data_IF_525410729225
#
_entry.id   IF_525410729225
#
_cell.length_a   1.000
_cell.length_b   1.000
_cell.length_c   1.000
_cell.angle_alpha   90.00
_cell.angle_beta   90.00
_cell.angle_gamma   90.00
#
_symmetry.space_group_name_H-M   'P 1'
#
loop_
_entity.id
_entity.type
_entity.pdbx_description
1 polymer ?
#
# COMPACT_ATOMS: atom_id res chain seq x y z
N UNK A 1 22.00 26.34 57.26
CA UNK A 1 22.81 25.34 56.43
C UNK A 1 21.90 24.68 55.51
N UNK A 2 22.08 24.35 54.80
CA UNK A 2 20.78 23.74 53.89
C UNK A 2 21.06 24.00 52.65
N UNK A 3 20.73 23.36 51.97
CA UNK A 3 21.72 22.86 51.00
C UNK A 3 20.66 21.87 50.61
N UNK A 4 20.69 22.07 49.27
CA UNK A 4 21.60 21.50 48.32
C UNK A 4 20.12 20.22 48.19
N UNK A 5 19.27 20.38 47.71
CA UNK A 5 18.58 19.43 47.61
C UNK A 5 17.89 19.66 45.93
N UNK A 6 18.67 19.73 45.66
CA UNK A 6 17.91 20.49 44.21
C UNK A 6 18.39 20.35 42.59
N UNK A 7 19.38 19.67 42.95
CA UNK A 7 20.14 19.00 41.73
C UNK A 7 19.54 17.27 41.08
N UNK A 8 18.64 16.62 41.13
CA UNK A 8 18.13 15.45 40.86
C UNK A 8 16.80 15.39 40.36
N UNK A 9 16.63 16.42 39.85
CA UNK A 9 15.25 16.46 38.58
C UNK A 9 15.91 16.61 37.35
N UNK A 10 16.58 16.04 36.96
CA UNK A 10 17.59 16.29 35.48
C UNK A 10 16.10 15.18 34.57
N UNK A 11 15.43 15.57 34.51
CA UNK A 11 14.39 14.71 33.90
C UNK A 11 15.02 13.85 33.06
N UNK A 12 14.71 12.57 33.21
CA UNK A 12 15.15 11.77 31.97
C UNK A 12 13.72 11.91 30.85
N UNK A 13 14.45 12.73 30.00
CA UNK A 13 13.68 12.84 28.74
C UNK A 13 13.70 11.20 27.86
N UNK A 14 13.64 10.53 28.59
CA UNK A 14 13.81 9.63 26.91
C UNK A 14 13.00 10.02 25.85
N UNK A 15 13.73 10.54 25.27
CA UNK A 15 13.25 10.70 23.82
C UNK A 15 13.53 9.32 23.41
N UNK A 16 12.08 9.21 23.01
CA UNK A 16 11.49 7.99 22.12
C UNK A 16 11.41 8.43 20.90
N UNK A 17 13.08 7.90 20.36
CA UNK A 17 12.97 8.34 18.91
C UNK A 17 12.41 6.84 18.12
N UNK A 18 11.00 7.26 17.66
CA UNK A 18 10.66 6.13 17.29
C UNK A 18 11.33 6.19 15.45
N UNK A 19 12.37 5.89 15.65
CA UNK A 19 13.19 5.08 14.18
C UNK A 19 11.99 4.53 13.65
N UNK A 20 11.22 5.20 12.90
CA UNK A 20 10.21 4.47 11.96
C UNK A 20 11.92 4.74 10.91
N UNK A 21 11.91 3.18 11.06
CA UNK A 21 13.05 2.84 9.29
C UNK A 21 11.87 2.77 8.77
N UNK A 22 11.03 3.37 7.68
CA UNK A 22 10.72 3.25 6.45
C UNK A 22 11.56 3.47 5.51
N UNK A 23 12.57 2.61 5.11
CA UNK A 23 13.37 2.71 4.32
C UNK A 23 12.76 2.47 2.57
N UNK A 24 11.24 2.91 3.08
CA UNK A 24 10.25 2.73 1.74
C UNK A 24 10.10 4.38 1.19
N UNK A 25 10.57 4.99 -0.27
CA UNK A 25 10.36 6.25 -0.94
C UNK A 25 8.79 5.96 -0.86
N UNK A 26 8.66 7.36 -0.47
CA UNK A 26 7.55 8.09 -1.46
C UNK A 26 7.46 8.05 -2.56
N UNK A 27 6.09 7.33 -3.54
CA UNK A 27 4.92 7.52 -3.24
C UNK A 27 4.12 6.56 -2.31
N UNK A 28 4.76 5.16 -1.93
CA UNK A 28 4.22 4.52 -1.75
C UNK A 28 5.03 3.86 0.28
N UNK A 29 4.50 2.86 0.78
CA UNK A 29 4.79 2.40 2.15
C UNK A 29 4.33 0.95 2.16
N UNK A 30 5.14 -0.03 2.76
CA UNK A 30 4.74 -1.42 2.74
C UNK A 30 4.71 -1.37 4.66
N UNK A 31 3.47 -1.48 4.99
CA UNK A 31 3.06 -1.40 6.69
C UNK A 31 3.10 -2.55 7.16
N UNK A 32 3.54 -3.83 6.60
CA UNK A 32 3.83 -4.85 6.98
C UNK A 32 2.24 -5.95 7.53
N UNK A 33 2.29 -6.86 8.25
CA UNK A 33 1.03 -7.34 8.79
C UNK A 33 0.46 -6.87 9.66
N UNK A 34 -1.08 -6.17 9.57
CA UNK A 34 -1.94 -5.99 10.55
C UNK A 34 -3.31 -5.71 10.07
N UNK A 35 -4.20 -4.92 10.48
CA UNK A 35 -5.42 -4.61 10.04
C UNK A 35 -5.57 -3.11 9.65
N UNK A 36 -6.22 -3.47 8.16
CA UNK A 36 -6.43 -2.25 7.13
C UNK A 36 -7.80 -1.51 8.20
N UNK A 37 -7.64 -0.43 8.46
CA UNK A 37 -8.55 0.56 9.09
C UNK A 37 -9.95 0.95 7.88
N UNK A 38 -11.24 0.16 8.30
CA UNK A 38 -12.25 0.14 7.50
C UNK A 38 -12.79 0.98 7.19
N UNK A 39 -11.54 2.18 7.16
CA UNK A 39 -12.38 3.59 6.68
C UNK A 39 -12.51 3.67 5.50
N UNK A 40 -13.22 5.12 4.84
CA UNK A 40 -13.93 5.58 3.48
C UNK A 40 -12.52 5.99 3.65
N UNK A 41 -11.83 6.81 4.11
CA UNK A 41 -10.32 7.88 4.10
C UNK A 41 -10.94 9.01 3.23
N UNK A 42 -10.03 9.71 3.41
CA UNK A 42 -10.21 11.09 2.49
C UNK A 42 -8.78 11.61 1.72
N UNK A 43 -8.03 10.19 1.35
CA UNK A 43 -7.18 10.40 0.09
C UNK A 43 -6.20 11.00 0.38
N UNK A 44 -5.55 11.27 2.05
CA UNK A 44 -4.57 11.75 2.41
C UNK A 44 -3.32 10.59 2.82
N UNK A 45 -1.87 10.50 2.93
CA UNK A 45 -1.26 9.59 3.32
C UNK A 45 -1.67 9.37 5.08
N UNK A 46 -2.01 10.53 5.62
CA UNK A 46 -2.40 10.04 6.66
C UNK A 46 -3.86 9.27 6.96
N UNK A 47 -4.60 9.85 6.29
CA UNK A 47 -5.79 8.76 5.91
C UNK A 47 -6.00 8.56 4.56
N UNK A 48 -5.82 7.39 4.16
CA UNK A 48 -5.71 6.77 2.99
C UNK A 48 -7.26 6.31 2.63
N UNK A 49 -7.62 6.42 1.05
CA UNK A 49 -8.79 5.87 0.79
C UNK A 49 -8.97 4.22 1.01
N UNK A 50 -9.94 3.73 1.85
CA UNK A 50 -9.93 2.35 1.33
C UNK A 50 -10.24 1.90 -0.10
N UNK A 51 -10.20 0.71 -0.05
CA UNK A 51 -10.57 0.27 -1.13
C UNK A 51 -11.86 0.42 -2.23
N UNK A 52 -13.15 0.43 -1.51
CA UNK A 52 -14.13 0.46 -1.77
C UNK A 52 -14.35 2.04 -2.42
N UNK A 53 -13.82 2.85 -1.21
CA UNK A 53 -13.53 4.71 -1.59
C UNK A 53 -12.70 4.42 -2.81
N UNK A 54 -11.54 4.25 -3.08
CA UNK A 54 -10.96 4.08 -4.52
C UNK A 54 -11.96 3.20 -5.14
N UNK A 55 -12.50 2.26 -5.65
CA UNK A 55 -13.20 1.67 -6.64
C UNK A 55 -13.91 2.73 -6.92
N UNK A 56 -14.66 3.18 -5.99
CA UNK A 56 -15.89 4.40 -6.30
C UNK A 56 -15.51 5.88 -7.46
N UNK A 57 -13.97 6.07 -6.70
CA UNK A 57 -13.59 7.18 -7.24
C UNK A 57 -12.65 7.30 -7.96
N UNK A 58 -13.43 7.15 -9.46
CA UNK A 58 -12.23 6.68 -10.57
C UNK A 58 -12.39 8.21 -11.40
N UNK A 59 -12.08 9.24 -11.04
CA UNK A 59 -12.05 10.37 -11.28
C UNK A 59 -11.20 11.05 -11.73
N UNK A 60 -10.05 10.38 -11.84
CA UNK A 60 -8.39 11.13 -11.98
C UNK A 60 -7.98 12.11 -10.74
N UNK A 61 -8.48 11.69 -9.86
CA UNK A 61 -7.47 11.91 -8.33
C UNK A 61 -6.73 11.72 -8.05
N UNK A 62 -5.59 12.42 -7.90
CA UNK A 62 -4.29 11.59 -7.28
C UNK A 62 -4.29 11.70 -5.71
N UNK A 63 -4.51 10.78 -5.30
CA UNK A 63 -4.46 10.13 -4.12
C UNK A 63 -4.00 8.60 -3.66
N UNK A 64 -3.61 8.69 -2.01
CA UNK A 64 -3.35 7.81 -1.53
C UNK A 64 -4.43 6.70 -1.28
N UNK A 65 -4.27 5.59 -1.39
CA UNK A 65 -5.00 4.50 -1.21
C UNK A 65 -4.62 3.30 -0.65
N UNK A 66 -5.09 2.47 0.40
CA UNK A 66 -4.56 1.56 1.36
C UNK A 66 -5.31 0.02 1.20
N UNK A 67 -4.50 -0.73 1.04
CA UNK A 67 -4.82 -2.09 1.11
C UNK A 67 -4.05 -3.48 1.25
N UNK A 68 -4.35 -4.60 0.75
CA UNK A 68 -3.27 -5.75 1.48
C UNK A 68 -2.98 -6.04 -0.33
N UNK A 69 -1.47 -6.57 -0.29
CA UNK A 69 -1.09 -6.96 -1.41
C UNK A 69 -2.02 -7.83 -1.50
N UNK A 70 -2.33 -8.63 -2.76
CA UNK A 70 -3.13 -9.93 -2.61
C UNK A 70 -2.75 -10.76 -4.23
N UNK A 71 -2.37 -9.92 -5.26
CA UNK A 71 -1.82 -10.92 -6.15
C UNK A 71 -1.58 -9.78 -7.68
N UNK A 72 -1.80 -10.17 -8.73
CA UNK A 72 -1.39 -9.74 -10.22
C UNK A 72 -2.53 -9.87 -10.95
N UNK A 73 -2.64 -9.12 -12.46
CA UNK A 73 -3.23 -9.32 -13.43
C UNK A 73 -2.15 -10.10 -14.42
N UNK A 74 -2.23 -11.73 -15.09
CA UNK A 74 -1.05 -11.98 -15.73
C UNK A 74 -1.40 -11.13 -17.40
N UNK A 75 -2.61 -11.41 -17.84
CA UNK A 75 -2.96 -10.83 -18.73
C UNK A 75 -3.40 -9.69 -19.20
N UNK A 76 -3.36 -8.53 -19.93
CA UNK A 76 -4.10 -7.38 -20.10
C UNK A 76 -5.27 -7.70 -21.57
N UNK A 77 -5.25 -8.71 -21.85
CA UNK A 77 -6.79 -9.49 -22.67
C UNK A 77 -7.44 -10.08 -22.36
N UNK A 78 -7.19 -10.47 -21.28
CA UNK A 78 -8.60 -11.30 -20.43
C UNK A 78 -8.04 -10.97 -18.95
N UNK A 79 -8.16 -9.76 -18.58
CA UNK A 79 -7.55 -9.54 -17.39
C UNK A 79 -8.53 -10.46 -15.73
N UNK A 80 -9.67 -10.66 -16.37
CA UNK A 80 -10.44 -11.32 -15.16
C UNK A 80 -10.26 -12.51 -15.04
N UNK A 81 -9.87 -13.23 -15.84
CA UNK A 81 -9.55 -14.55 -16.38
C UNK A 81 -7.92 -14.94 -15.54
N UNK A 82 -7.10 -13.86 -16.11
CA UNK A 82 -5.58 -14.07 -15.88
C UNK A 82 -5.48 -13.77 -14.00
N UNK A 83 -6.43 -13.00 -13.69
CA UNK A 83 -6.12 -12.72 -12.18
C UNK A 83 -5.74 -13.76 -11.12
N UNK A 84 -4.03 -13.62 -10.08
CA UNK A 84 -3.62 -14.41 -9.85
C UNK A 84 -3.69 -14.37 -8.29
N UNK A 85 -4.06 -14.75 -7.63
CA UNK A 85 -3.52 -14.53 -5.66
C UNK A 85 -2.65 -15.71 -5.31
N UNK A 86 -1.92 -16.87 -6.08
CA UNK A 86 -0.57 -17.09 -5.23
C UNK A 86 0.63 -17.20 -6.40
N UNK A 87 1.63 -17.47 -5.90
CA UNK A 87 2.75 -17.39 -6.15
C UNK A 87 2.84 -18.85 -7.37
N UNK A 88 3.03 -19.13 -8.69
CA UNK A 88 4.35 -18.27 -8.96
C UNK A 88 3.75 -16.89 -9.73
N UNK A 89 4.14 -15.84 -9.88
CA UNK A 89 3.82 -14.56 -10.53
C UNK A 89 4.65 -14.59 -11.40
N UNK A 90 4.24 -14.01 -13.05
CA UNK A 90 5.14 -13.46 -14.06
C UNK A 90 5.04 -12.21 -14.40
N UNK A 91 3.65 -11.36 -14.19
CA UNK A 91 3.36 -9.94 -14.28
C UNK A 91 4.41 -9.25 -13.37
N UNK A 92 4.52 -7.85 -13.94
CA UNK A 92 5.53 -7.48 -13.21
C UNK A 92 5.17 -5.53 -13.21
N UNK A 93 4.44 -5.27 -14.10
CA UNK A 93 3.94 -4.18 -14.18
C UNK A 93 2.32 -3.64 -13.75
N UNK A 94 2.30 -4.37 -12.33
CA UNK A 94 0.50 -4.14 -11.88
C UNK A 94 0.75 -5.28 -10.58
N UNK A 95 0.10 -5.05 -9.68
CA UNK A 95 -0.88 -5.43 -8.60
C UNK A 95 -1.95 -5.33 -8.29
N UNK A 96 -2.59 -6.26 -7.92
CA UNK A 96 -4.25 -6.46 -6.95
C UNK A 96 -4.05 -6.32 -5.50
N UNK A 97 -4.45 -4.90 -4.89
CA UNK A 97 -4.91 -4.61 -3.44
C UNK A 97 -6.18 -4.78 -3.47
N UNK A 98 -6.66 -4.98 -2.09
CA UNK A 98 -7.90 -5.69 -1.22
C UNK A 98 -8.06 -4.96 0.11
N UNK A 99 -9.23 -5.18 0.34
CA UNK A 99 -9.32 -4.89 1.62
C UNK A 99 -9.04 -5.80 3.05
N UNK A 100 -8.63 -7.57 2.17
CA UNK A 100 -8.94 -8.19 3.03
C UNK A 100 -6.84 -9.19 2.53
N UNK A 101 -6.51 -9.70 3.06
CA UNK A 101 -5.54 -10.67 2.60
C UNK A 101 -5.61 -11.71 2.07
N UNK A 102 -6.83 -11.91 2.33
CA UNK A 102 -7.25 -13.49 1.81
C UNK A 102 -8.33 -13.43 0.63
N UNK A 103 -8.41 -12.03 0.10
CA UNK A 103 -9.31 -11.67 -1.27
C UNK A 103 -8.88 -12.57 -2.57
N UNK A 104 -9.78 -12.80 -3.11
CA UNK A 104 -9.43 -13.66 -4.19
C UNK A 104 -10.23 -13.45 -5.28
N UNK A 105 -11.20 -12.25 -5.24
CA UNK A 105 -12.26 -11.75 -6.08
C UNK A 105 -11.44 -10.62 -6.45
N UNK A 106 -11.20 -10.74 -7.90
CA UNK A 106 -10.44 -9.59 -8.54
C UNK A 106 -11.50 -8.66 -9.04
N UNK A 107 -12.65 -8.65 -8.40
CA UNK A 107 -13.88 -7.57 -8.66
C UNK A 107 -13.93 -6.40 -7.58
N UNK A 108 -13.04 -7.23 -6.36
CA UNK A 108 -12.82 -6.48 -5.06
C UNK A 108 -11.43 -6.21 -5.10
N UNK A 109 -10.99 -6.00 -5.78
CA UNK A 109 -9.38 -5.65 -5.86
C UNK A 109 -9.61 -4.35 -6.58
N UNK A 110 -8.42 -3.28 -6.15
CA UNK A 110 -7.89 -2.02 -6.79
C UNK A 110 -6.52 -2.85 -7.63
N UNK A 111 -6.37 -2.10 -8.99
CA UNK A 111 -5.63 -2.41 -9.73
C UNK A 111 -4.15 -1.71 -9.92
N UNK A 112 -3.41 -1.93 -9.25
CA UNK A 112 -2.00 -0.93 -8.81
C UNK A 112 -0.92 -0.97 -10.15
N UNK A 113 -1.29 0.43 -11.13
CA UNK A 113 0.13 -0.19 -11.82
C UNK A 113 1.56 0.46 -11.89
N UNK A 114 2.29 -0.52 -12.11
CA UNK A 114 3.60 -0.46 -11.54
C UNK A 114 4.11 0.04 -13.34
N UNK A 115 4.73 1.28 -12.98
CA UNK A 115 5.64 1.85 -14.53
C UNK A 115 7.03 1.23 -14.45
N UNK A 116 7.30 0.92 -15.73
CA UNK A 116 8.70 0.36 -16.50
C UNK A 116 10.10 1.07 -15.74
N UNK A 117 10.62 1.03 -15.20
CA UNK A 117 11.84 1.64 -14.88
C UNK A 117 11.58 2.43 -13.60
N UNK A 118 10.22 2.28 -12.80
CA UNK A 118 10.68 3.16 -11.52
C UNK A 118 10.56 2.49 -10.57
N UNK A 119 11.29 2.86 -9.37
CA UNK A 119 11.33 2.26 -7.91
C UNK A 119 9.88 1.18 -6.95
N UNK A 120 8.85 1.67 -7.60
CA UNK A 120 7.78 1.46 -7.38
C UNK A 120 8.10 0.00 -8.02
N UNK A 121 7.94 -0.51 -9.38
CA UNK A 121 8.40 -1.67 -10.47
C UNK A 121 9.01 -2.50 -9.39
N UNK A 122 10.14 -1.83 -9.14
CA UNK A 122 11.33 -2.96 -8.96
C UNK A 122 11.37 -3.90 -7.78
N UNK A 123 10.48 -2.99 -6.69
CA UNK A 123 10.49 -3.01 -5.38
C UNK A 123 8.91 -3.75 -5.35
N UNK A 124 8.08 -3.82 -5.92
CA UNK A 124 6.47 -3.90 -5.48
C UNK A 124 6.02 -5.20 -6.63
N UNK A 125 6.87 -5.32 -7.49
CA UNK A 125 6.44 -6.47 -8.45
C UNK A 125 6.75 -7.62 -7.77
N UNK A 126 5.34 -8.72 -8.09
CA UNK A 126 5.48 -9.73 -7.11
C UNK A 126 5.94 -11.10 -7.66
N UNK A 127 6.38 -10.99 -8.69
CA UNK A 127 7.37 -11.69 -9.82
C UNK A 127 9.06 -11.96 -9.09
N UNK A 128 9.49 -10.95 -8.70
CA UNK A 128 10.55 -10.55 -7.74
C UNK A 128 10.57 -10.52 -6.54
N UNK A 129 9.61 -10.02 -5.91
CA UNK A 129 9.39 -10.09 -4.53
C UNK A 129 7.90 -10.56 -4.05
N UNK A 130 8.01 -11.91 -4.02
CA UNK A 130 6.90 -12.53 -3.72
C UNK A 130 6.23 -12.76 -2.45
N UNK A 131 7.39 -12.50 -1.44
CA UNK A 131 7.36 -12.09 -0.20
C UNK A 131 6.47 -10.15 0.41
N UNK A 132 6.03 -9.66 -0.72
CA UNK A 132 5.49 -9.05 -0.80
C UNK A 132 3.87 -9.26 -0.49
N UNK A 133 3.70 -10.31 -1.27
CA UNK A 133 2.16 -10.67 -1.04
C UNK A 133 1.77 -11.03 0.65
N UNK A 134 0.76 -10.37 0.89
CA UNK A 134 -0.37 -10.61 1.89
C UNK A 134 -0.01 -9.25 2.76
N UNK A 135 1.33 -8.38 2.55
CA UNK A 135 1.40 -7.02 2.74
C UNK A 135 0.68 -6.04 2.87
N UNK A 136 0.44 -5.21 4.07
CA UNK A 136 -0.02 -3.79 3.42
C UNK A 136 0.47 -3.01 2.64
N UNK A 137 0.06 -2.25 1.49
CA UNK A 137 0.43 -1.28 0.66
C UNK A 137 -0.42 0.12 0.56
N UNK A 138 0.32 1.09 1.12
CA UNK A 138 -0.06 2.54 1.01
C UNK A 138 0.43 2.91 -0.08
N UNK A 139 -0.01 3.48 -1.46
CA UNK A 139 -0.01 4.11 -2.13
C UNK A 139 -0.25 5.04 -2.91
N UNK A 140 0.26 6.13 -3.13
CA UNK A 140 -0.38 7.62 -4.55
C UNK A 140 -0.11 7.26 -5.66
N UNK A 141 -0.92 7.79 -6.17
CA UNK A 141 -1.53 7.71 -7.56
C UNK A 141 -2.98 8.33 -8.12
N UNK A 142 -2.91 8.55 -9.35
CA UNK A 142 -4.17 9.05 -10.10
C UNK A 142 -5.27 7.91 -10.08
N UNK A 143 -6.66 7.91 -9.84
CA UNK A 143 -7.55 6.98 -8.90
C UNK A 143 -7.99 6.91 -10.73
N UNK A 144 -7.61 6.17 -11.72
CA UNK A 144 -8.17 5.86 -12.96
C UNK A 144 -8.56 4.13 -13.16
N UNK A 145 -9.13 3.90 -14.25
CA UNK A 145 -9.03 2.14 -14.42
C UNK A 145 -7.68 1.75 -15.06
N UNK A 146 -7.01 0.84 -14.41
CA UNK A 146 -6.40 0.41 -15.09
C UNK A 146 -6.78 -1.59 -15.25
N UNK A 147 -6.61 -1.92 -16.47
CA UNK A 147 -6.97 -2.97 -17.32
C UNK A 147 -8.43 -3.73 -17.09
N UNK A 148 -9.17 -2.39 -16.85
CA UNK A 148 -10.55 -2.39 -16.88
C UNK A 148 -11.13 -2.29 -15.43
N UNK A 149 -10.19 -2.64 -14.68
CA UNK A 149 -10.72 -2.25 -12.91
C UNK A 149 -10.54 -1.22 -12.77
N UNK A 150 -10.90 -0.85 -11.42
CA UNK A 150 -11.07 0.41 -10.64
C UNK A 150 -9.14 0.31 -10.66
N UNK A 151 -8.57 1.36 -10.53
CA UNK A 151 -6.81 1.50 -10.64
C UNK A 151 -6.45 2.74 -9.41
N UNK A 152 -5.39 2.44 -9.73
CA UNK A 152 -4.40 3.16 -9.12
C UNK A 152 -2.70 3.71 -10.34
N UNK A 153 -3.27 4.62 -10.87
CA UNK A 153 -1.84 4.79 -11.91
C UNK A 153 -0.56 5.53 -11.34
N UNK A 154 0.14 5.04 -11.11
CA UNK A 154 1.85 5.58 -10.68
C UNK A 154 2.54 6.36 -11.55
#
# INVERSE_FOLDING_TARGET
MKKILNALFLALLAVFTFSSCSDVPAPYDILGEGDVPGLTGDGTKENPYSIEAAQQKQDGTIAWVQGYIVGTVENYEDPSGSAKFAAPFTAKNNLLIAASATETNVKNCVCVQLSSGTELYSKLNLAENATNLGHILAIQGSLEKFYGFPGVKS
#
